data_IF_179545380185
#
_entry.id   IF_179545380185
#
_cell.length_a   1.000
_cell.length_b   1.000
_cell.length_c   1.000
_cell.angle_alpha   90.00
_cell.angle_beta   90.00
_cell.angle_gamma   90.00
#
_symmetry.space_group_name_H-M   'P 1'
#
loop_
_entity.id
_entity.type
_entity.pdbx_description
1 polymer ?
#
# COMPACT_ATOMS: atom_id res chain seq x y z
N UNK A 1 -4.81 -6.03 -22.49
CA UNK A 1 -5.93 -5.28 -21.81
C UNK A 1 -5.01 -4.16 -20.34
N UNK A 2 -4.94 -2.66 -20.96
CA UNK A 2 -4.38 -2.33 -19.52
C UNK A 2 -5.18 -2.04 -18.94
N UNK A 3 -4.71 -1.89 -17.29
CA UNK A 3 -5.57 -1.29 -16.41
C UNK A 3 -4.48 -0.11 -15.85
N UNK A 4 -5.36 1.04 -16.40
CA UNK A 4 -5.06 2.57 -15.68
C UNK A 4 -6.20 3.23 -15.58
N UNK A 5 -6.27 3.84 -13.86
CA UNK A 5 -7.35 4.57 -13.87
C UNK A 5 -7.03 5.93 -14.35
N UNK A 6 -6.25 5.91 -15.10
CA UNK A 6 -5.87 7.76 -15.67
C UNK A 6 -6.93 8.16 -16.38
N UNK A 7 -7.86 7.27 -17.09
CA UNK A 7 -9.34 7.81 -17.78
C UNK A 7 -10.52 7.33 -16.48
N UNK A 8 -11.22 9.02 -16.62
CA UNK A 8 -12.26 8.25 -15.64
C UNK A 8 -13.60 7.94 -16.23
N UNK A 9 -13.48 7.63 -17.62
CA UNK A 9 -14.58 6.96 -18.19
C UNK A 9 -14.17 5.35 -18.23
N UNK A 10 -12.45 5.43 -18.44
CA UNK A 10 -12.66 3.81 -18.80
C UNK A 10 -13.26 2.89 -18.00
N UNK A 11 -13.58 2.91 -16.31
CA UNK A 11 -13.90 1.82 -15.50
C UNK A 11 -14.89 2.20 -15.29
N UNK A 12 -16.16 1.56 -14.56
CA UNK A 12 -17.03 1.80 -13.59
C UNK A 12 -16.88 1.86 -12.38
N UNK A 13 -18.29 2.15 -11.45
CA UNK A 13 -17.53 2.56 -9.69
C UNK A 13 -17.12 0.82 -9.18
N UNK A 14 -17.99 -0.25 -9.87
CA UNK A 14 -18.44 -1.36 -9.66
C UNK A 14 -17.04 -2.30 -9.79
N UNK A 15 -16.16 -1.40 -11.17
CA UNK A 15 -14.56 -2.34 -11.38
C UNK A 15 -13.94 -1.50 -10.71
N UNK A 16 -13.54 0.06 -10.26
CA UNK A 16 -12.63 0.50 -9.22
C UNK A 16 -13.12 -0.04 -7.31
N UNK A 17 -14.32 -0.45 -7.28
CA UNK A 17 -14.84 -1.55 -5.98
C UNK A 17 -13.67 -2.51 -6.08
N UNK A 18 -13.98 -3.84 -7.47
CA UNK A 18 -13.53 -4.70 -7.44
C UNK A 18 -12.60 -4.78 -7.63
N UNK A 19 -11.40 -3.76 -8.17
CA UNK A 19 -9.87 -4.29 -8.36
C UNK A 19 -9.07 -3.35 -7.36
N UNK A 20 -9.61 -2.13 -6.65
CA UNK A 20 -8.60 -1.53 -5.50
C UNK A 20 -9.82 -1.47 -4.00
N UNK A 21 -11.04 -1.88 -4.08
CA UNK A 21 -11.74 -2.34 -3.42
C UNK A 21 -12.58 -0.88 -2.63
N UNK A 22 -12.38 0.23 -3.61
CA UNK A 22 -13.02 1.44 -2.96
C UNK A 22 -13.79 2.23 -3.89
N UNK A 23 -14.70 3.36 -3.91
CA UNK A 23 -15.08 3.75 -5.22
C UNK A 23 -13.93 4.96 -5.61
N UNK A 24 -14.75 5.13 -6.94
CA UNK A 24 -13.61 6.48 -7.31
C UNK A 24 -13.86 7.60 -6.80
N UNK A 25 -14.65 8.06 -5.87
CA UNK A 25 -14.71 9.50 -5.09
C UNK A 25 -13.76 9.32 -4.38
N UNK A 26 -13.50 8.35 -3.47
CA UNK A 26 -12.52 8.09 -2.73
C UNK A 26 -10.77 7.57 -2.60
N UNK A 27 -11.12 7.37 -4.49
CA UNK A 27 -9.81 6.95 -4.63
C UNK A 27 -9.21 8.56 -5.23
N UNK A 28 -9.78 9.12 -5.92
CA UNK A 28 -9.56 10.73 -6.23
C UNK A 28 -9.29 11.61 -4.96
N UNK A 29 -9.82 11.43 -3.69
CA UNK A 29 -9.67 12.16 -2.94
C UNK A 29 -8.40 11.48 -2.18
N UNK A 30 -7.94 10.04 -2.36
CA UNK A 30 -6.51 9.57 -1.77
C UNK A 30 -5.63 10.09 -2.51
N UNK A 31 -5.78 10.12 -3.88
CA UNK A 31 -4.73 10.66 -4.97
C UNK A 31 -4.42 11.91 -4.78
N UNK A 32 -5.37 13.02 -4.31
CA UNK A 32 -5.64 14.85 -3.75
C UNK A 32 -4.40 14.74 -2.94
N UNK A 33 -4.59 13.63 -1.80
CA UNK A 33 -4.02 13.51 -0.51
C UNK A 33 -2.38 13.15 -0.12
N UNK A 34 -2.57 12.25 -1.50
CA UNK A 34 -0.94 11.65 -1.47
C UNK A 34 -0.01 12.36 -1.53
N UNK A 35 0.37 13.45 -1.88
CA UNK A 35 1.14 14.36 -2.38
C UNK A 35 2.25 13.94 -2.56
N UNK A 36 2.67 13.03 -4.42
CA UNK A 36 3.19 12.29 -4.62
C UNK A 36 3.82 13.16 -6.40
N UNK A 37 4.66 13.40 -6.42
CA UNK A 37 5.06 14.35 -7.90
C UNK A 37 4.67 13.26 -9.01
N UNK A 38 4.10 14.10 -9.93
CA UNK A 38 4.26 13.13 -11.10
C UNK A 38 5.33 13.26 -11.81
N UNK A 39 5.12 12.25 -12.33
CA UNK A 39 6.98 11.95 -13.14
C UNK A 39 6.13 11.45 -15.10
N UNK A 40 7.52 12.04 -16.11
CA UNK A 40 6.82 12.20 -17.21
C UNK A 40 6.09 10.77 -18.17
N UNK A 41 6.37 9.75 -16.95
CA UNK A 41 5.63 8.55 -17.74
C UNK A 41 4.79 7.75 -16.60
N UNK A 42 4.24 8.64 -15.48
CA UNK A 42 3.45 7.86 -13.91
C UNK A 42 2.88 8.84 -13.48
N UNK A 43 1.27 8.90 -13.18
CA UNK A 43 0.49 9.61 -12.55
C UNK A 43 1.13 9.53 -11.06
N UNK A 44 -0.32 10.06 -10.30
CA UNK A 44 -0.17 10.00 -8.77
C UNK A 44 -1.06 8.73 -8.50
N UNK A 45 -1.78 8.65 -9.75
CA UNK A 45 -2.64 7.77 -9.13
C UNK A 45 -2.51 6.57 -10.01
N UNK A 46 -1.85 6.19 -11.05
CA UNK A 46 -1.16 4.50 -11.37
C UNK A 46 -0.32 4.45 -10.19
N UNK A 47 0.41 4.83 -9.60
CA UNK A 47 1.43 4.71 -8.94
C UNK A 47 0.11 4.13 -7.68
N UNK A 48 -0.69 4.75 -7.01
CA UNK A 48 -1.86 4.40 -6.05
C UNK A 48 -2.39 2.98 -6.50
N UNK A 49 -3.00 3.67 -7.63
CA UNK A 49 -3.74 2.25 -8.22
C UNK A 49 -2.76 1.23 -8.03
N UNK A 50 -1.59 0.89 -8.90
CA UNK A 50 -0.53 -0.32 -8.71
C UNK A 50 -0.41 -0.98 -7.07
N UNK A 51 -0.36 0.09 -5.94
CA UNK A 51 -0.30 -0.36 -4.95
C UNK A 51 -1.70 -1.22 -3.77
N UNK A 52 -3.00 -0.56 -4.39
CA UNK A 52 -3.71 -0.79 -4.15
C UNK A 52 -4.45 -2.24 -4.70
N UNK A 53 -4.37 -2.25 -5.81
CA UNK A 53 -4.58 -3.33 -7.05
C UNK A 53 -3.73 -4.64 -5.78
N UNK A 54 -2.58 -4.35 -5.83
CA UNK A 54 -1.91 -5.24 -5.34
C UNK A 54 -2.27 -5.72 -3.76
N UNK A 55 -2.37 -5.12 -3.27
CA UNK A 55 -2.84 -5.74 -1.70
C UNK A 55 -4.11 -5.90 -1.75
N UNK A 56 -4.79 -6.29 -2.88
CA UNK A 56 -6.42 -6.15 -2.90
C UNK A 56 -6.48 -7.77 -3.32
N UNK A 57 -5.86 -7.76 -4.63
CA UNK A 57 -5.70 -9.07 -5.26
C UNK A 57 -4.71 -10.13 -5.23
N UNK A 58 -3.72 -9.13 -4.16
CA UNK A 58 -2.25 -10.33 -4.02
C UNK A 58 -1.75 -10.96 -4.98
N UNK A 59 -1.53 -10.07 -6.59
CA UNK A 59 -0.98 -10.44 -7.78
C UNK A 59 0.75 -10.50 -7.21
N UNK A 60 1.24 -10.99 -8.18
CA UNK A 60 2.92 -10.59 -8.20
C UNK A 60 3.33 -9.76 -9.25
N UNK A 61 4.58 -9.38 -9.23
CA UNK A 61 4.80 -8.22 -9.52
C UNK A 61 5.07 -8.53 -11.16
N UNK A 62 5.12 -9.87 -11.57
CA UNK A 62 5.60 -9.88 -12.84
C UNK A 62 3.62 -10.19 -13.40
N UNK A 63 3.02 -10.50 -12.92
CA UNK A 63 1.64 -10.34 -13.20
C UNK A 63 0.84 -8.85 -13.61
N UNK A 64 0.93 -8.14 -12.20
CA UNK A 64 1.14 -6.64 -12.30
C UNK A 64 1.72 -5.93 -13.45
N UNK A 65 2.94 -6.65 -14.22
CA UNK A 65 4.00 -5.53 -15.01
C UNK A 65 2.91 -6.01 -16.26
N UNK A 66 2.48 -7.17 -16.61
CA UNK A 66 1.44 -7.14 -17.79
C UNK A 66 0.20 -6.22 -17.70
N UNK A 67 -0.65 -6.44 -16.73
CA UNK A 67 -1.77 -5.59 -16.30
C UNK A 67 -1.76 -4.09 -16.50
N UNK A 68 -0.27 -3.67 -15.79
CA UNK A 68 -0.41 -1.75 -16.04
C UNK A 68 0.64 -1.89 -17.55
N UNK A 69 0.92 -2.71 -18.17
CA UNK A 69 1.86 -2.48 -19.43
C UNK A 69 3.20 -1.64 -19.36
N UNK A 70 3.38 -2.57 -18.07
CA UNK A 70 5.06 -2.07 -18.16
C UNK A 70 6.54 -3.14 -18.18
N UNK A 71 7.40 -2.92 -18.92
CA UNK A 71 7.91 -3.50 -19.54
C UNK A 71 8.98 -3.88 -18.63
N UNK A 72 8.91 -3.89 -17.34
CA UNK A 72 9.92 -4.79 -16.04
C UNK A 72 8.94 -4.52 -14.64
N UNK A 73 9.06 -6.03 -14.02
CA UNK A 73 8.71 -6.10 -12.90
C UNK A 73 9.60 -5.70 -11.87
N UNK A 74 10.18 -5.07 -11.97
CA UNK A 74 11.21 -4.50 -10.92
C UNK A 74 10.45 -2.50 -11.17
N UNK A 75 10.30 -2.40 -12.08
CA UNK A 75 9.58 -1.31 -12.21
C UNK A 75 8.02 -0.91 -11.33
N UNK A 76 7.70 -1.68 -11.33
CA UNK A 76 6.12 -2.72 -10.42
C UNK A 76 7.06 -2.42 -9.07
N UNK A 77 7.89 -3.26 -8.46
CA UNK A 77 8.53 -2.83 -7.55
C UNK A 77 9.08 -1.27 -6.90
N UNK A 78 9.24 -0.51 -7.52
CA UNK A 78 9.78 0.55 -7.42
C UNK A 78 8.23 1.78 -7.01
N UNK A 79 7.83 1.37 -7.90
CA UNK A 79 6.09 2.16 -7.93
C UNK A 79 5.52 1.63 -6.53
N UNK A 80 5.21 0.11 -6.35
CA UNK A 80 4.72 0.12 -5.20
C UNK A 80 5.29 0.88 -3.96
N UNK A 81 6.37 0.55 -4.17
CA UNK A 81 7.46 0.77 -2.87
C UNK A 81 7.48 2.78 -2.44
N UNK A 82 7.08 3.55 -3.82
CA UNK A 82 7.11 5.23 -3.53
C UNK A 82 5.93 5.23 -3.24
N UNK A 83 4.76 4.54 -3.59
CA UNK A 83 3.27 5.08 -3.69
C UNK A 83 2.91 4.25 -2.05
N UNK A 84 3.67 3.55 -1.20
CA UNK A 84 3.89 2.68 -0.19
C UNK A 84 4.64 4.09 1.17
N UNK A 85 5.70 4.34 0.03
CA UNK A 85 6.22 5.72 1.28
C UNK A 85 5.42 7.24 1.33
N UNK A 86 4.99 7.04 0.42
CA UNK A 86 4.37 8.62 0.39
C UNK A 86 2.87 8.38 0.82
N UNK A 87 2.06 7.31 0.90
CA UNK A 87 1.00 7.50 1.81
C UNK A 87 1.33 7.47 3.16
N UNK A 88 2.26 6.39 3.68
CA UNK A 88 2.51 6.81 5.23
C UNK A 88 2.98 7.90 5.63
N UNK A 89 3.95 8.81 4.83
CA UNK A 89 4.48 9.87 5.21
C UNK A 89 3.54 10.95 5.35
N UNK A 90 2.60 11.29 4.00
CA UNK A 90 1.49 12.27 4.17
C UNK A 90 -0.07 11.73 4.26
N UNK A 91 -0.30 10.59 4.42
CA UNK A 91 -1.72 10.62 4.54
C UNK A 91 -2.00 9.63 5.43
N UNK A 92 -1.62 8.48 5.84
CA UNK A 92 -1.60 8.08 7.29
C UNK A 92 -1.37 8.40 8.37
N UNK A 93 -0.70 9.69 9.00
CA UNK A 93 -0.80 10.64 10.06
C UNK A 93 -1.80 11.57 9.76
N UNK A 94 -1.81 11.77 8.76
CA UNK A 94 -3.32 13.00 8.74
C UNK A 94 -4.84 12.35 8.85
N UNK A 95 -4.90 11.38 8.30
CA UNK A 95 -6.15 10.62 7.93
C UNK A 95 -6.57 9.29 8.46
N UNK A 96 -5.66 8.81 9.10
CA UNK A 96 -6.23 7.87 9.93
C UNK A 96 -6.13 7.60 11.41
N UNK A 97 -5.97 8.92 12.18
CA UNK A 97 -5.93 8.99 13.66
C UNK A 97 -5.16 8.37 14.44
N UNK A 98 -4.70 6.74 13.64
CA UNK A 98 -3.80 6.23 14.47
C UNK A 98 -2.28 6.37 14.38
N UNK A 99 -2.13 6.70 15.47
CA UNK A 99 -0.68 7.15 15.88
C UNK A 99 0.27 6.56 15.17
N UNK A 100 0.55 6.27 14.28
CA UNK A 100 1.34 5.26 13.76
C UNK A 100 2.82 4.72 14.50
N UNK A 101 3.22 3.78 14.61
CA UNK A 101 4.10 3.46 14.86
C UNK A 101 4.89 2.50 14.19
N UNK A 102 6.26 3.14 13.59
CA UNK A 102 6.93 2.01 12.83
C UNK A 102 7.20 0.79 12.89
N UNK A 103 7.39 -0.17 12.04
CA UNK A 103 7.76 -1.29 12.79
C UNK A 103 8.95 -1.00 13.07
N UNK A 104 10.26 -0.30 13.05
CA UNK A 104 11.69 -0.23 13.88
C UNK A 104 11.38 0.10 15.29
N UNK A 105 10.11 0.89 14.99
CA UNK A 105 9.31 1.54 16.68
C UNK A 105 9.34 0.09 17.22
N UNK A 106 8.64 -0.77 16.82
CA UNK A 106 7.60 -1.50 17.55
C UNK A 106 8.62 -3.01 17.57
N UNK A 107 9.74 -2.87 17.24
CA UNK A 107 11.15 -3.98 17.12
C UNK A 107 11.51 -3.11 18.28
N UNK A 108 12.01 -2.36 18.46
CA UNK A 108 12.97 -1.46 19.53
C UNK A 108 12.07 -1.31 20.74
N UNK A 109 10.15 -0.56 20.61
CA UNK A 109 10.08 -0.84 21.94
C UNK A 109 8.85 -1.00 22.36
N UNK A 110 8.69 -2.24 21.79
CA UNK A 110 7.13 -3.11 22.17
C UNK A 110 7.52 -4.61 21.99
N UNK A 111 8.52 -4.83 21.43
CA UNK A 111 9.14 -6.20 21.22
C UNK A 111 9.70 -6.91 22.63
N UNK A 112 9.00 -7.71 23.46
CA UNK A 112 9.91 -7.99 24.87
C UNK A 112 10.61 -9.11 24.55
N UNK A 113 11.90 -9.01 25.05
CA UNK A 113 13.18 -10.29 25.08
C UNK A 113 12.25 -11.36 24.63
N UNK A 114 11.76 -11.85 25.71
CA UNK A 114 11.16 -13.29 25.85
C UNK A 114 9.93 -13.25 24.79
N UNK A 115 9.13 -12.44 24.16
CA UNK A 115 8.42 -12.75 22.66
C UNK A 115 9.29 -12.71 21.63
N UNK A 116 10.62 -12.22 21.73
CA UNK A 116 12.03 -11.82 20.33
C UNK A 116 12.42 -13.52 20.77
N UNK A 117 12.61 -14.35 21.87
CA UNK A 117 13.03 -15.57 22.03
C UNK A 117 12.03 -16.83 21.76
N UNK A 118 10.89 -16.75 21.89
CA UNK A 118 9.81 -17.20 21.40
C UNK A 118 9.19 -17.38 20.15
N UNK A 119 8.90 -15.97 19.48
CA UNK A 119 8.37 -15.93 18.40
C UNK A 119 8.76 -15.50 17.13
N UNK A 120 10.21 -15.44 17.35
CA UNK A 120 11.04 -14.75 16.14
C UNK A 120 12.44 -15.57 16.36
N UNK A 121 13.10 -16.28 17.36
CA UNK A 121 14.36 -17.05 17.46
C UNK A 121 15.28 -16.45 17.81
N UNK A 122 15.08 -15.23 18.42
CA UNK A 122 16.16 -13.84 18.93
C UNK A 122 16.42 -12.79 17.59
N UNK A 123 15.68 -13.23 16.26
CA UNK A 123 16.04 -12.14 14.97
C UNK A 123 15.52 -10.82 16.02
N UNK A 124 15.56 -9.96 14.63
CA UNK A 124 15.21 -8.93 14.80
C UNK A 124 13.69 -8.81 14.19
N UNK A 125 12.49 -8.95 14.51
CA UNK A 125 11.24 -8.96 14.00
C UNK A 125 10.40 -8.71 14.78
N UNK A 126 9.32 -8.00 13.82
CA UNK A 126 8.07 -7.23 14.79
C UNK A 126 7.10 -8.23 14.88
N UNK A 127 6.47 -8.88 16.06
CA UNK A 127 5.63 -9.62 16.14
C UNK A 127 4.18 -9.02 16.49
N UNK A 128 3.21 -9.66 15.55
CA UNK A 128 1.18 -8.25 15.49
C UNK A 128 0.50 -9.80 16.00
N UNK A 129 0.04 -9.40 17.12
CA UNK A 129 -0.83 -10.39 17.74
C UNK A 129 -1.99 -9.54 17.01
N UNK A 130 -3.07 -9.87 16.32
CA UNK A 130 -4.38 -9.62 15.96
C UNK A 130 -5.53 -10.67 16.85
N UNK A 131 -6.17 -9.96 17.77
CA UNK A 131 -7.59 -10.77 18.29
C UNK A 131 -8.33 -9.57 18.32
N UNK A 132 -9.53 -9.99 17.80
CA UNK A 132 -10.84 -9.65 17.15
C UNK A 132 -11.12 -8.67 17.79
N UNK A 133 -10.79 -8.26 19.16
CA UNK A 133 -10.91 -7.69 20.19
C UNK A 133 -10.04 -6.33 20.71
N UNK A 134 -8.72 -7.11 20.44
CA UNK A 134 -7.28 -6.17 20.82
C UNK A 134 -6.45 -6.83 19.41
N UNK A 135 -5.65 -5.20 18.91
CA UNK A 135 -4.85 -5.09 18.82
C UNK A 135 -3.49 -4.56 19.91
N UNK A 136 -2.57 -5.94 19.91
CA UNK A 136 -1.37 -5.57 20.78
C UNK A 136 -0.07 -5.46 19.88
N UNK A 137 0.88 -4.28 19.81
CA UNK A 137 1.59 -4.21 19.08
C UNK A 137 2.70 -4.14 19.96
#
# INVERSE_FOLDING_TARGET
VSIFFDDPFQYSDDDYFTLIGMYKSDFDALCEQGKMRDTDNRSVSMAIDCLLTKLRIRLSNDVLSTLFSFDDKRTIGHIVENARKALIENFVPSYLEFHHISRETVIKCHTRPLAKQLLTGGNDAATLVLDSIYLYV
#
